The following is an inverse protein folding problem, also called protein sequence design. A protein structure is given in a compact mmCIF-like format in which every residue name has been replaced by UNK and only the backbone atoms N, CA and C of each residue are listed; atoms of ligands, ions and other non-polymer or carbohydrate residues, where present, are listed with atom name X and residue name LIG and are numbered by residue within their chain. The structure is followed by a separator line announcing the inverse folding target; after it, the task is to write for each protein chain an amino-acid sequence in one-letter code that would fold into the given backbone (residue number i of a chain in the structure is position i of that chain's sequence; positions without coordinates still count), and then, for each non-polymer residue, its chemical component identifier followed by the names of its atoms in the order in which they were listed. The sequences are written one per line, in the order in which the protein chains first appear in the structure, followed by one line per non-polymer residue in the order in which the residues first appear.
data_IF_718132414859
#
_entry.id   IF_718132414859
#
_cell.length_a   1.000
_cell.length_b   1.000
_cell.length_c   1.000
_cell.angle_alpha   90.00
_cell.angle_beta   90.00
_cell.angle_gamma   90.00
#
_symmetry.space_group_name_H-M   'P 1'
#
loop_
_entity.id
_entity.type
_entity.pdbx_description
1 polymer ?
#
# COMPACT_ATOMS: atom_id res chain seq x y z
N UNK A 1 -16.43 -15.99 14.88
CA UNK A 1 -14.94 -16.17 15.41
C UNK A 1 -14.45 -15.50 14.37
N UNK A 2 -13.37 -14.01 14.45
CA UNK A 2 -13.34 -13.61 13.62
C UNK A 2 -11.37 -14.03 13.59
N UNK A 3 -11.39 -14.64 12.07
CA UNK A 3 -10.17 -15.44 11.63
C UNK A 3 -8.93 -13.96 11.98
N UNK A 4 -8.31 -14.50 12.66
CA UNK A 4 -7.30 -13.03 12.67
C UNK A 4 -5.85 -13.62 12.12
N UNK A 5 -5.93 -13.39 11.21
CA UNK A 5 -4.50 -13.89 9.77
C UNK A 5 -3.66 -13.04 10.90
N UNK A 6 -2.25 -13.91 11.06
CA UNK A 6 -0.99 -13.42 11.69
C UNK A 6 -0.46 -12.18 10.60
N UNK A 7 -0.48 -10.94 11.29
CA UNK A 7 0.09 -9.99 11.04
C UNK A 7 1.69 -10.06 11.01
N UNK A 8 2.63 -10.00 10.44
CA UNK A 8 3.83 -10.14 10.22
C UNK A 8 3.95 -8.26 10.70
N UNK A 9 5.39 -8.97 11.73
CA UNK A 9 6.06 -7.28 11.88
C UNK A 9 5.29 -5.98 12.85
N UNK A 10 5.75 -4.91 12.77
CA UNK A 10 5.43 -4.07 13.08
C UNK A 10 3.73 -3.87 12.05
N UNK A 11 2.96 -2.61 12.61
CA UNK A 11 2.02 -2.19 11.75
C UNK A 11 1.56 -0.94 11.52
N UNK A 12 2.15 -0.31 10.39
CA UNK A 12 1.59 0.76 10.09
C UNK A 12 0.05 1.58 9.87
N UNK A 13 -0.64 2.42 10.60
CA UNK A 13 -1.83 3.24 10.69
C UNK A 13 -2.15 4.09 10.20
N UNK A 14 -0.89 5.35 10.32
CA UNK A 14 -1.32 6.65 9.24
C UNK A 14 0.28 7.16 8.62
N UNK A 15 0.27 7.79 8.09
CA UNK A 15 1.31 8.79 7.45
C UNK A 15 2.22 8.48 6.63
N UNK A 16 3.22 8.87 6.16
CA UNK A 16 3.73 8.79 4.99
C UNK A 16 4.87 7.38 4.63
N UNK A 17 5.20 6.15 4.05
CA UNK A 17 5.93 5.44 3.84
C UNK A 17 6.21 5.35 2.60
N UNK A 18 7.15 5.34 2.05
CA UNK A 18 7.63 4.29 0.64
C UNK A 18 8.08 3.35 1.05
N UNK A 19 6.54 2.34 0.92
CA UNK A 19 6.50 1.21 1.37
C UNK A 19 7.02 0.31 0.32
N UNK A 20 7.58 0.27 -1.25
CA UNK A 20 8.16 -0.36 -1.62
C UNK A 20 9.42 0.83 -1.83
N UNK A 21 10.14 0.44 -1.27
CA UNK A 21 11.48 1.30 -0.90
C UNK A 21 12.54 0.71 -1.77
N UNK A 22 13.53 1.11 -2.45
CA UNK A 22 14.39 0.55 -3.30
C UNK A 22 15.84 0.75 -2.97
N UNK A 23 16.70 0.44 -2.69
CA UNK A 23 18.00 0.30 -2.49
C UNK A 23 19.04 -0.17 -3.27
N UNK A 24 20.35 0.11 -3.28
CA UNK A 24 21.20 -0.75 -4.19
C UNK A 24 22.65 -1.02 -3.09
N UNK A 25 22.77 -2.14 -2.33
CA UNK A 25 24.18 -2.41 -1.98
C UNK A 25 24.79 -3.75 -2.50
N UNK A 26 26.10 -3.69 -1.99
CA UNK A 26 26.95 -4.63 -2.34
C UNK A 26 26.49 -5.22 -3.80
N UNK A 27 25.44 -4.60 -4.86
CA UNK A 27 25.72 -4.64 -6.42
C UNK A 27 24.59 -5.52 -6.58
N UNK A 28 23.43 -5.57 -5.85
CA UNK A 28 22.26 -6.23 -5.78
C UNK A 28 20.90 -5.56 -5.44
N UNK A 29 20.36 -4.79 -6.25
CA UNK A 29 18.62 -4.34 -5.80
C UNK A 29 18.23 -5.13 -4.17
N UNK A 30 17.65 -3.68 -3.40
CA UNK A 30 17.47 -3.94 -2.02
C UNK A 30 16.22 -3.62 -1.80
N UNK A 31 15.10 -3.99 -1.80
CA UNK A 31 13.76 -4.01 -1.75
C UNK A 31 13.88 -3.79 0.20
N UNK A 32 13.10 -2.72 0.59
CA UNK A 32 12.76 -2.46 2.20
C UNK A 32 11.53 -1.46 2.20
N UNK A 33 11.26 -0.74 3.43
CA UNK A 33 10.06 -0.14 3.63
C UNK A 33 10.92 1.11 4.36
N UNK A 34 10.51 2.25 4.18
CA UNK A 34 11.62 3.27 4.74
C UNK A 34 10.11 4.26 4.70
N UNK A 35 10.05 4.16 6.39
CA UNK A 35 8.57 5.04 7.02
C UNK A 35 9.64 6.17 7.53
N UNK A 36 8.47 7.70 7.23
CA UNK A 36 9.59 8.86 8.11
C UNK A 36 8.52 9.05 9.05
N UNK A 37 9.35 9.89 9.31
CA UNK A 37 9.23 10.87 10.66
C UNK A 37 7.64 11.18 10.72
N UNK A 38 7.05 11.11 11.86
CA UNK A 38 5.62 11.06 12.33
C UNK A 38 4.60 9.63 11.73
N UNK A 39 4.68 9.19 10.98
CA UNK A 39 4.38 7.95 10.71
C UNK A 39 4.06 7.04 11.92
N UNK A 40 2.77 6.29 11.88
CA UNK A 40 2.21 5.61 13.23
C UNK A 40 2.78 4.53 13.10
N UNK A 41 3.59 4.16 13.93
CA UNK A 41 3.59 2.74 13.99
C UNK A 41 3.55 1.50 15.12
N UNK A 42 2.76 0.67 15.16
CA UNK A 42 2.39 0.06 16.69
C UNK A 42 1.81 0.91 17.59
N UNK A 43 0.72 2.71 17.01
CA UNK A 43 0.77 3.34 17.74
C UNK A 43 1.01 4.14 18.66
N UNK A 44 2.42 4.28 17.74
CA UNK A 44 2.92 5.64 18.59
C UNK A 44 3.93 5.82 16.98
N UNK A 45 3.99 7.39 17.03
CA UNK A 45 4.69 8.33 16.20
C UNK A 45 5.84 7.95 16.02
N UNK A 46 6.27 8.14 15.02
CA UNK A 46 7.93 7.94 14.15
C UNK A 46 8.63 9.09 15.18
N UNK A 47 10.06 9.04 15.68
CA UNK A 47 10.60 10.16 15.90
C UNK A 47 11.23 10.78 14.90
N UNK A 48 11.99 9.92 13.72
CA UNK A 48 12.90 10.26 12.75
C UNK A 48 12.41 9.28 11.49
N UNK A 49 13.20 8.90 10.29
CA UNK A 49 12.96 8.42 9.42
C UNK A 49 13.53 6.62 9.72
N UNK A 50 12.92 5.49 9.49
CA UNK A 50 13.13 4.12 10.01
C UNK A 50 13.25 3.48 8.95
N UNK A 51 13.77 2.89 8.18
CA UNK A 51 14.22 1.51 7.63
C UNK A 51 13.54 0.04 8.13
N UNK A 52 12.57 -0.47 7.26
CA UNK A 52 12.12 -1.91 7.89
C UNK A 52 12.57 -2.87 6.74
N UNK A 53 13.11 -3.61 7.16
CA UNK A 53 13.07 -5.14 6.47
C UNK A 53 12.00 -5.78 6.03
N UNK A 54 12.18 -6.28 4.43
CA UNK A 54 11.35 -6.61 4.16
C UNK A 54 10.16 -7.92 5.02
N UNK A 55 8.64 -7.76 5.05
CA UNK A 55 7.96 -8.44 6.25
C UNK A 55 8.55 -7.96 7.68
N UNK A 56 9.10 -7.27 7.84
CA UNK A 56 8.78 -6.43 9.13
C UNK A 56 8.35 -5.31 9.51
N UNK A 57 7.46 -5.02 8.11
CA UNK A 57 6.68 -3.93 8.16
C UNK A 57 5.48 -4.17 7.02
N UNK A 58 3.99 -4.10 8.00
CA UNK A 58 2.57 -4.39 7.21
C UNK A 58 2.00 -3.04 6.99
N UNK A 59 1.10 -3.19 6.76
CA UNK A 59 0.39 -1.56 6.38
C UNK A 59 -1.41 -1.96 6.88
N UNK A 60 -2.25 -1.34 7.81
CA UNK A 60 -3.64 -1.53 7.76
C UNK A 60 -4.35 -0.68 7.28
N UNK A 61 -4.63 -1.18 6.24
CA UNK A 61 -6.35 -0.84 5.25
C UNK A 61 -7.15 -0.39 5.77
N UNK A 62 -7.66 0.26 6.34
CA UNK A 62 -9.02 0.66 7.22
C UNK A 62 -10.09 1.64 6.80
N UNK A 63 -9.59 2.19 5.68
CA UNK A 63 -10.50 3.32 4.48
C UNK A 63 -10.79 2.61 3.49
N UNK A 64 -11.98 3.65 3.37
CA UNK A 64 -12.76 2.95 1.94
C UNK A 64 -13.32 4.10 1.50
N UNK A 65 -13.73 4.05 -0.20
CA UNK A 65 -13.88 4.75 -1.08
C UNK A 65 -14.86 4.26 -1.95
N UNK A 66 -16.16 4.68 -2.82
CA UNK A 66 -16.97 4.33 -3.56
C UNK A 66 -16.55 4.05 -5.21
N UNK A 67 -16.79 3.28 -5.53
CA UNK A 67 -16.32 3.21 -7.00
C UNK A 67 -16.66 4.31 -8.09
N UNK A 68 -16.33 5.07 -8.77
CA UNK A 68 -17.45 6.18 -9.63
C UNK A 68 -17.90 4.95 -10.68
N UNK A 69 -19.13 5.62 -10.94
CA UNK A 69 -19.71 5.02 -12.05
C UNK A 69 -19.30 4.22 -13.40
N UNK A 70 -18.20 5.19 -14.17
CA UNK A 70 -18.27 4.96 -15.49
C UNK A 70 -17.13 3.42 -15.44
N UNK A 71 -17.03 2.79 -16.91
CA UNK A 71 -16.68 1.81 -16.67
C UNK A 71 -15.04 1.35 -16.84
N UNK A 72 -14.57 2.71 -17.51
CA UNK A 72 -12.69 3.01 -16.75
C UNK A 72 -12.17 2.65 -15.23
N UNK A 73 -13.05 2.70 -14.71
CA UNK A 73 -13.20 2.32 -13.25
C UNK A 73 -13.11 0.63 -13.00
N UNK A 74 -13.67 0.05 -13.61
CA UNK A 74 -14.20 -1.86 -13.86
C UNK A 74 -12.97 -2.53 -13.46
N UNK A 75 -11.34 -1.78 -13.56
CA UNK A 75 -10.83 -2.54 -13.00
C UNK A 75 -9.97 -2.05 -11.86
N UNK A 76 -10.85 -1.80 -10.57
CA UNK A 76 -11.01 -2.05 -9.52
C UNK A 76 -11.20 -3.36 -8.82
N UNK A 77 -12.40 -4.05 -9.61
CA UNK A 77 -12.92 -5.34 -9.28
C UNK A 77 -14.42 -5.19 -8.32
N UNK A 78 -15.00 -4.13 -8.54
CA UNK A 78 -16.06 -4.24 -7.67
C UNK A 78 -17.29 -3.71 -8.79
N UNK A 79 -18.41 -3.85 -8.55
CA UNK A 79 -19.50 -2.91 -9.22
C UNK A 79 -19.10 -1.25 -9.19
N UNK A 80 -20.12 -0.70 -9.79
CA UNK A 80 -20.59 0.69 -10.26
C UNK A 80 -21.28 0.70 -8.41
N UNK A 81 -20.91 2.27 -8.30
CA UNK A 81 -21.11 2.18 -6.34
C UNK A 81 -21.06 1.53 -5.40
N UNK A 82 -20.46 0.81 -5.61
CA UNK A 82 -19.81 -0.20 -4.41
C UNK A 82 -18.56 0.55 -3.96
N UNK A 83 -18.61 0.22 -2.71
CA UNK A 83 -17.16 0.58 -1.81
C UNK A 83 -16.42 -0.53 -1.90
N UNK A 84 -15.00 0.48 -1.73
CA UNK A 84 -13.59 -0.95 -1.99
C UNK A 84 -12.95 -0.22 -1.38
N UNK A 85 -11.95 -1.11 -0.44
CA UNK A 85 -10.91 -0.66 0.98
C UNK A 85 -10.08 -0.33 0.06
N UNK A 86 -9.02 1.50 0.53
CA UNK A 86 -8.18 1.60 -0.09
C UNK A 86 -7.42 2.87 0.25
N UNK A 87 -6.07 2.97 0.04
CA UNK A 87 -4.85 3.76 0.59
C UNK A 87 -4.89 5.35 -0.35
N UNK A 88 -4.93 6.14 -0.10
CA UNK A 88 -4.97 7.47 -0.90
C UNK A 88 -4.14 8.02 -1.53
N UNK A 89 -4.14 7.96 -2.88
CA UNK A 89 -2.87 8.29 -3.60
C UNK A 89 -2.44 10.26 -3.12
N UNK A 90 -3.54 10.78 -2.37
CA UNK A 90 -2.83 12.27 -1.77
C UNK A 90 -3.15 11.94 -0.38
N UNK A 91 -1.81 12.46 0.76
CA UNK A 91 -2.16 12.32 1.89
C UNK A 91 -3.34 12.93 2.73
N UNK A 92 -3.96 11.83 3.50
CA UNK A 92 -5.48 12.03 4.52
C UNK A 92 -5.03 11.60 5.67
N UNK A 93 -5.26 12.60 6.56
CA UNK A 93 -4.73 12.52 8.02
C UNK A 93 -5.30 11.27 8.44
N UNK A 94 -4.36 10.52 9.58
CA UNK A 94 -5.32 9.29 10.24
C UNK A 94 -5.20 7.86 8.89
N UNK A 95 -4.99 8.51 7.43
CA UNK A 95 -4.46 7.09 6.87
C UNK A 95 -2.78 6.92 6.57
N UNK A 96 -2.74 5.37 6.26
CA UNK A 96 -1.54 5.67 5.84
C UNK A 96 -1.59 5.93 4.61
N UNK A 97 -0.26 6.66 3.96
CA UNK A 97 0.30 7.36 2.60
C UNK A 97 1.17 6.07 2.38
N UNK A 98 1.01 5.73 1.15
CA UNK A 98 2.13 4.55 0.90
C UNK A 98 2.04 4.49 -0.73
N UNK A 99 3.56 4.77 -0.80
CA UNK A 99 4.47 5.43 -2.04
C UNK A 99 5.13 4.06 -2.59
N UNK A 100 5.81 4.18 -3.49
CA UNK A 100 7.04 3.47 -4.43
C UNK A 100 8.09 4.60 -4.42
N UNK A 101 9.52 4.03 -3.67
CA UNK A 101 10.47 5.00 -3.40
C UNK A 101 11.86 4.42 -3.95
N UNK A 102 12.61 5.82 -4.87
CA UNK A 102 13.71 4.83 -5.15
C UNK A 102 14.57 6.07 -4.83
N UNK A 103 14.39 6.81 -3.64
CA UNK A 103 15.15 7.80 -3.25
C UNK A 103 16.67 7.07 -2.91
N UNK A 104 16.71 6.19 -2.56
CA UNK A 104 18.26 5.58 -2.35
C UNK A 104 19.12 5.35 -3.11
N UNK A 105 18.30 5.12 -4.35
CA UNK A 105 18.97 5.29 -5.75
C UNK A 105 20.06 6.30 -6.30
N UNK A 106 21.11 5.79 -7.11
CA UNK A 106 21.92 7.44 -7.99
C UNK A 106 20.87 7.52 -8.99
N UNK A 107 19.94 8.11 -9.45
CA UNK A 107 20.15 7.99 -11.00
C UNK A 107 20.99 7.74 -12.12
N UNK A 108 22.42 8.48 -11.99
CA UNK A 108 23.01 8.51 -12.48
C UNK A 108 23.65 7.13 -13.03
N UNK A 109 23.47 5.97 -11.92
CA UNK A 109 24.33 4.63 -12.19
C UNK A 109 22.61 3.37 -12.89
N UNK A 110 21.68 4.28 -13.41
CA UNK A 110 20.55 3.26 -13.56
C UNK A 110 20.35 3.71 -15.55
N UNK A 111 20.61 2.81 -16.67
CA UNK A 111 20.37 3.14 -18.00
C UNK A 111 18.74 2.79 -18.55
N UNK A 112 17.97 2.33 -17.45
CA UNK A 112 16.45 2.32 -17.70
C UNK A 112 16.39 2.37 -16.68
N UNK A 113 14.35 2.64 -16.63
CA UNK A 113 13.63 2.80 -15.44
C UNK A 113 13.82 1.74 -14.42
N UNK A 114 13.40 1.96 -13.42
CA UNK A 114 13.28 0.70 -12.85
C UNK A 114 11.46 0.21 -13.30
N UNK A 115 11.78 -0.91 -12.69
CA UNK A 115 10.54 -1.43 -13.54
C UNK A 115 9.85 -2.68 -12.16
N UNK A 116 8.78 -2.21 -11.34
CA UNK A 116 7.70 -2.67 -10.19
C UNK A 116 6.91 -3.56 -11.26
N UNK A 117 6.95 -5.06 -11.09
CA UNK A 117 5.94 -5.43 -11.72
C UNK A 117 5.21 -6.65 -10.69
N UNK A 118 3.87 -6.46 -10.17
CA UNK A 118 3.42 -7.26 -9.63
C UNK A 118 3.53 -8.85 -10.24
N UNK A 119 3.98 -9.93 -9.16
CA UNK A 119 4.00 -11.35 -9.91
C UNK A 119 3.20 -12.14 -9.04
N UNK A 120 2.81 -11.98 -7.91
CA UNK A 120 2.27 -12.87 -6.83
C UNK A 120 1.14 -12.21 -5.66
N UNK A 121 -0.14 -12.64 -5.63
CA UNK A 121 -0.72 -12.72 -4.69
C UNK A 121 -1.40 -13.36 -3.86
N UNK A 122 -1.34 -13.55 -2.73
CA UNK A 122 -2.14 -14.28 -2.04
C UNK A 122 -3.22 -13.07 -0.97
N UNK A 123 -4.85 -14.09 -0.64
CA UNK A 123 -5.28 -13.05 -0.39
C UNK A 123 -6.69 -13.76 -0.14
N UNK A 124 -7.81 -13.10 0.67
CA UNK A 124 -8.59 -14.01 0.52
C UNK A 124 -9.54 -14.30 -0.69
N UNK A 125 -10.37 -15.80 -0.40
CA UNK A 125 -10.90 -16.19 -1.86
C UNK A 125 -12.34 -15.07 -2.26
N UNK A 126 -11.69 -14.74 -3.55
CA UNK A 126 -12.52 -13.54 -4.29
C UNK A 126 -12.20 -12.46 -3.89
N UNK A 127 -11.18 -12.22 -3.57
CA UNK A 127 -10.17 -11.02 -3.52
C UNK A 127 -9.46 -10.25 -4.69
N UNK A 128 -10.06 -9.17 -5.42
CA UNK A 128 -8.99 -8.65 -6.11
C UNK A 128 -7.74 -7.32 -5.31
N UNK A 129 -6.36 -6.86 -6.00
CA UNK A 129 -5.87 -5.90 -6.13
C UNK A 129 -6.15 -5.17 -6.86
N UNK A 130 -5.70 -3.76 -7.18
CA UNK A 130 -5.68 -2.77 -8.18
C UNK A 130 -4.62 -1.37 -7.66
N UNK A 131 -3.94 -0.83 -8.24
CA UNK A 131 -2.56 0.13 -7.94
C UNK A 131 -3.09 0.74 -9.31
N UNK A 132 -3.27 2.19 -9.06
CA UNK A 132 -3.78 3.09 -9.97
C UNK A 132 -3.31 4.37 -9.21
N UNK A 133 -3.56 5.11 -10.67
CA UNK A 133 -3.68 6.95 -10.23
C UNK A 133 -4.84 7.53 -10.94
N UNK A 134 -5.47 9.19 -10.78
CA UNK A 134 -6.28 9.67 -10.89
C UNK A 134 -5.56 10.66 -12.06
N UNK A 135 -6.45 11.27 -12.94
CA UNK A 135 -5.78 12.24 -13.70
C UNK A 135 -6.28 13.39 -12.92
N UNK A 136 -6.47 15.02 -13.41
CA UNK A 136 -6.73 15.91 -13.12
C UNK A 136 -8.18 16.29 -13.20
N UNK A 137 -8.65 15.32 -14.25
CA UNK A 137 -10.28 14.87 -14.26
C UNK A 137 -10.91 13.70 -13.70
N UNK A 138 -9.96 12.61 -13.04
CA UNK A 138 -10.65 11.58 -12.24
C UNK A 138 -10.57 10.46 -12.94
N UNK A 139 -10.18 10.53 -13.86
CA UNK A 139 -9.95 9.07 -14.93
C UNK A 139 -8.74 8.65 -14.50
N UNK A 140 -9.29 7.49 -14.38
CA UNK A 140 -8.23 6.69 -13.57
C UNK A 140 -7.22 5.79 -14.76
N UNK A 141 -5.77 5.79 -14.65
CA UNK A 141 -4.67 4.50 -14.86
C UNK A 141 -3.93 3.69 -13.94
N UNK A 142 -4.93 2.65 -14.61
CA UNK A 142 -4.79 1.86 -13.58
C UNK A 142 -2.91 0.89 -14.27
N UNK A 143 -2.41 0.85 -13.29
CA UNK A 143 -0.47 -0.16 -13.64
C UNK A 143 -0.55 -1.52 -12.66
N UNK A 144 -1.70 -1.98 -12.31
CA UNK A 144 -1.69 -3.18 -11.73
C UNK A 144 -3.25 -3.13 -11.08
N UNK A 145 -4.02 -4.32 -12.01
CA UNK A 145 -4.73 -5.41 -11.48
C UNK A 145 -5.23 -6.91 -11.74
N UNK A 146 -5.63 -7.47 -10.56
CA UNK A 146 -5.85 -8.93 -10.62
C UNK A 146 -7.18 -8.68 -10.94
N UNK A 147 -7.97 -8.32 -11.93
CA UNK A 147 -9.57 -8.79 -11.55
C UNK A 147 -9.65 -9.23 -13.22
N UNK A 148 -10.33 -10.23 -13.88
CA UNK A 148 -10.49 -10.52 -14.89
C UNK A 148 -9.39 -11.47 -16.14
N UNK A 149 -8.77 -12.03 -15.15
CA UNK A 149 -7.48 -12.87 -15.74
C UNK A 149 -6.27 -13.22 -14.74
N UNK A 150 -6.66 -12.33 -13.35
CA UNK A 150 -5.12 -12.54 -12.41
C UNK A 150 -4.29 -11.76 -13.22
N UNK A 151 -3.22 -12.58 -12.37
CA UNK A 151 -1.87 -10.99 -13.18
C UNK A 151 -1.44 -11.31 -13.90
N UNK A 152 -0.69 -10.60 -14.60
CA UNK A 152 -0.21 -10.88 -15.80
C UNK A 152 0.81 -9.65 -16.42
N UNK A 153 1.45 -9.96 -17.57
CA UNK A 153 2.35 -9.27 -17.83
C UNK A 153 2.28 -7.69 -18.01
N UNK A 154 1.14 -7.26 -17.89
CA UNK A 154 0.45 -5.59 -17.95
C UNK A 154 0.68 -4.87 -16.68
N UNK A 155 0.60 -6.13 -15.41
CA UNK A 155 0.78 -5.83 -14.21
C UNK A 155 1.88 -4.81 -14.17
N UNK A 156 2.53 -3.75 -14.03
CA UNK A 156 3.63 -2.89 -13.63
C UNK A 156 3.53 -1.67 -14.02
N UNK A 157 3.99 -1.46 -12.85
CA UNK A 157 4.75 0.41 -13.17
C UNK A 157 6.07 0.47 -13.09
N UNK A 158 6.51 1.63 -14.10
CA UNK A 158 8.23 1.94 -14.83
C UNK A 158 8.24 3.29 -13.93
N UNK A 159 9.36 3.32 -13.08
CA UNK A 159 9.69 4.37 -12.80
C UNK A 159 10.59 4.86 -13.37
N UNK A 160 10.72 6.44 -14.10
CA UNK A 160 11.91 7.24 -14.26
C UNK A 160 12.43 7.64 -13.11
N UNK A 161 14.07 7.46 -13.25
CA UNK A 161 14.91 7.73 -11.85
C UNK A 161 15.08 9.60 -11.99
N UNK A 162 14.79 10.13 -11.29
CA UNK A 162 14.90 11.33 -11.16
C UNK A 162 15.59 11.84 -9.11
N UNK A 163 15.57 12.84 -9.11
CA UNK A 163 16.30 13.37 -7.63
C UNK A 163 14.66 13.58 -7.19
N UNK A 164 14.73 12.46 -5.96
CA UNK A 164 13.44 12.80 -4.66
C UNK A 164 12.63 11.54 -5.07
N UNK A 165 12.66 11.23 -6.38
CA UNK A 165 11.30 10.09 -6.54
C UNK A 165 11.06 8.92 -6.17
N UNK A 166 9.85 9.77 -5.47
CA UNK A 166 8.43 8.37 -5.16
C UNK A 166 7.25 8.95 -5.81
N UNK A 167 6.61 7.60 -5.43
CA UNK A 167 5.12 7.88 -6.72
C UNK A 167 4.14 7.58 -5.41
N UNK A 168 3.20 8.29 -5.93
CA UNK A 168 2.04 7.85 -5.09
C UNK A 168 0.93 7.51 -5.60
N UNK A 169 0.36 6.01 -4.86
CA UNK A 169 -1.48 5.53 -6.26
C UNK A 169 -2.43 5.07 -4.98
N UNK A 170 -3.72 5.20 -5.56
CA UNK A 170 -4.44 4.57 -5.30
C UNK A 170 -4.47 3.31 -4.77
N UNK A 171 -4.43 2.06 -3.57
CA UNK A 171 -4.01 1.14 -3.25
C UNK A 171 -5.33 -0.10 -3.08
N UNK A 172 -5.86 -0.68 -4.27
CA UNK A 172 -7.35 -0.91 -3.85
C UNK A 172 -7.65 -2.53 -3.84
N UNK A 173 -8.31 -2.67 -2.77
CA UNK A 173 -8.83 -4.20 -2.36
C UNK A 173 -10.34 -3.97 -2.03
N UNK A 174 -10.59 -5.43 -2.34
CA UNK A 174 -12.04 -5.81 -2.54
C UNK A 174 -12.79 -6.60 -1.39
N UNK A 175 -11.94 -6.77 -0.61
CA UNK A 175 -12.38 -7.94 0.60
C UNK A 175 -11.80 -7.40 1.82
N UNK A 176 -11.81 -7.78 3.04
CA UNK A 176 -11.31 -7.77 4.18
C UNK A 176 -10.56 -9.23 4.46
N UNK A 177 -9.54 -8.70 4.72
CA UNK A 177 -7.94 -9.75 5.03
C UNK A 177 -6.82 -8.95 4.66
N UNK A 178 -6.21 -10.27 5.22
CA UNK A 178 -4.59 -9.96 4.91
C UNK A 178 -4.42 -10.54 3.17
N UNK A 179 -3.39 -9.36 2.50
CA UNK A 179 -2.77 -9.56 1.55
C UNK A 179 -1.69 -9.33 1.46
N UNK A 180 -1.17 -10.79 1.34
CA UNK A 180 0.63 -10.29 0.53
C UNK A 180 0.77 -10.21 -1.21
N UNK A 181 1.45 -9.30 -1.23
CA UNK A 181 1.57 -9.07 -2.75
C UNK A 181 3.06 -9.14 -2.76
N UNK A 182 3.43 -10.29 -3.61
CA UNK A 182 4.88 -10.27 -4.10
C UNK A 182 5.22 -9.06 -5.60
N UNK A 183 6.12 -8.46 -5.32
CA UNK A 183 6.58 -7.51 -6.61
C UNK A 183 7.75 -7.78 -6.89
N UNK A 184 8.30 -7.96 -8.13
CA UNK A 184 10.01 -8.02 -8.81
C UNK A 184 9.98 -6.59 -8.98
N UNK A 185 11.18 -6.46 -8.72
CA UNK A 185 11.56 -4.72 -8.71
C UNK A 185 13.03 -5.00 -9.92
N UNK A 186 13.05 -4.85 -10.62
CA UNK A 186 13.88 -4.77 -12.22
C UNK A 186 14.53 -3.57 -12.70
N UNK A 187 16.03 -3.32 -12.83
CA UNK A 187 16.56 -2.20 -14.13
C UNK A 187 17.74 -2.49 -14.56
N UNK A 188 18.55 -1.96 -15.90
CA UNK A 188 19.50 -2.14 -15.94
C UNK A 188 20.61 -1.28 -15.63
N UNK A 189 21.62 -1.26 -14.32
CA UNK A 189 22.81 -0.81 -14.22
C UNK A 189 23.52 -0.25 -14.97
N UNK A 190 24.15 0.61 -14.97
CA UNK A 190 24.89 0.69 -16.13
C UNK A 190 26.85 -0.08 -16.35
N UNK A 191 26.99 -0.09 -14.84
CA UNK A 191 28.44 -0.80 -14.93
C UNK A 191 27.89 -2.20 -14.66
N UNK A 192 26.88 -3.07 -14.06
CA UNK A 192 26.92 -4.30 -13.42
C UNK A 192 25.49 -5.07 -14.37
N UNK A 193 24.76 -4.20 -15.58
CA UNK A 193 23.95 -4.64 -16.16
C UNK A 193 22.44 -5.26 -15.53
N UNK A 194 21.73 -5.78 -15.92
CA UNK A 194 20.47 -6.12 -15.52
C UNK A 194 20.13 -6.51 -13.82
N UNK A 195 19.57 -5.87 -13.13
CA UNK A 195 19.62 -6.50 -12.22
C UNK A 195 17.98 -6.74 -11.65
N UNK A 196 17.63 -7.97 -10.70
CA UNK A 196 16.19 -8.15 -10.14
C UNK A 196 16.10 -8.04 -8.94
N UNK A 197 15.21 -8.61 -8.19
CA UNK A 197 15.01 -8.58 -6.90
C UNK A 197 13.46 -8.84 -6.66
N UNK A 198 13.00 -9.47 -5.76
CA UNK A 198 11.35 -10.17 -5.45
C UNK A 198 11.64 -10.08 -3.95
N UNK A 199 10.24 -8.94 -3.73
CA UNK A 199 9.80 -9.49 -2.15
C UNK A 199 8.50 -8.84 -1.97
N UNK A 200 8.16 -9.79 -1.20
CA UNK A 200 6.65 -9.99 -0.92
C UNK A 200 6.21 -8.94 0.57
N UNK A 201 5.28 -7.68 0.46
CA UNK A 201 4.63 -6.58 1.45
C UNK A 201 3.12 -7.19 1.84
N UNK A 202 2.77 -6.76 2.75
CA UNK A 202 1.84 -7.31 3.44
C UNK A 202 0.91 -5.99 3.83
N UNK A 203 -0.55 -6.12 3.26
CA UNK A 203 -1.16 -5.10 4.04
C UNK A 203 -2.63 -6.01 4.89
N UNK A 204 -2.77 -5.33 5.64
CA UNK A 204 -4.35 -6.05 6.82
C UNK A 204 -5.22 -5.05 6.31
N UNK A 205 -5.97 -5.73 5.26
CA UNK A 205 -7.86 -4.83 5.48
C UNK A 205 -8.61 -5.01 6.34
N UNK A 206 -9.05 -4.23 7.10
CA UNK A 206 -9.91 -3.95 8.34
C UNK A 206 -11.04 -3.15 7.75
N UNK A 207 -12.06 -3.67 8.33
CA UNK A 207 -13.49 -2.92 8.41
C UNK A 207 -13.04 -1.52 9.17
N UNK A 208 -13.98 -0.46 8.76
CA UNK A 208 -13.72 0.61 8.98
C UNK A 208 -13.89 1.05 10.89
N UNK A 209 -13.08 1.72 11.44
CA UNK A 209 -12.78 1.57 12.85
C UNK A 209 -13.72 2.59 12.85
N UNK A 210 -15.55 2.08 12.91
CA UNK A 210 -16.49 2.93 13.43
C UNK A 210 -16.48 3.94 14.74
N UNK A 211 -16.67 5.26 14.48
CA UNK A 211 -16.66 6.26 15.33
C UNK A 211 -17.80 5.95 16.83
N UNK A 212 -18.92 5.37 15.99
CA UNK A 212 -19.77 4.94 17.02
C UNK A 212 -19.64 4.13 17.97
N UNK A 213 -18.65 3.16 18.04
CA UNK A 213 -18.95 1.99 18.88
C UNK A 213 -18.03 2.67 20.27
N UNK A 214 -17.12 3.59 20.09
CA UNK A 214 -16.56 4.21 21.28
C UNK A 214 -17.63 5.09 22.06
N UNK A 215 -18.74 5.93 21.29
CA UNK A 215 -19.53 6.52 21.92
C UNK A 215 -20.99 5.72 22.66
N UNK A 216 -21.09 4.62 22.62
CA UNK A 216 -21.77 3.37 22.96
C UNK A 216 -20.96 2.79 24.67
N UNK A 217 -20.02 3.05 24.80
CA UNK A 217 -18.75 2.76 26.28
C UNK A 217 -18.96 3.57 26.95
N UNK A 218 -19.11 5.02 27.06
CA UNK A 218 -19.05 6.33 27.41
C UNK A 218 -20.82 6.37 27.76
N UNK A 219 -21.56 6.56 27.28
CA UNK A 219 -22.60 5.92 27.67
C UNK A 219 -23.13 5.28 29.21
N UNK A 220 -22.66 4.18 29.25
CA UNK A 220 -23.07 3.02 29.63
C UNK A 220 -22.63 3.52 31.37
N UNK A 221 -21.32 4.04 31.25
CA UNK A 221 -20.70 4.47 32.55
C UNK A 221 -21.27 5.91 33.24
N UNK A 222 -22.04 6.79 32.44
CA UNK A 222 -22.27 7.96 33.17
C UNK A 222 -23.85 7.43 33.43
N UNK A 223 -24.55 6.73 33.34
CA UNK A 223 -26.01 6.14 33.71
C UNK A 223 -25.80 5.77 34.83
N UNK A 224 -24.77 5.45 35.83
CA UNK A 224 -24.55 4.58 37.24
C UNK A 224 -24.52 5.57 38.40
N UNK A 225 -24.42 7.04 38.47
CA UNK A 225 -24.66 7.65 39.53
C UNK A 225 -26.04 8.20 39.52
N UNK A 226 -26.28 7.47 40.49
CA UNK A 226 -27.75 7.64 41.43
C UNK A 226 -27.31 9.08 42.44
N UNK A 227 -28.71 9.91 42.58
CA UNK A 227 -30.05 9.17 42.87
C UNK A 227 -29.81 8.95 44.17
N UNK A 228 -29.66 9.83 45.07
CA UNK A 228 -30.13 10.00 46.79
C UNK A 228 -29.53 10.70 47.41
#
# INVERSE_FOLDING_TARGET
MAMTWPVMGATLTSGHVDFIGIGYVGGALEPHSHAHAGAIVDGSPLVEDTEFEVGELSIQVAGNVTRPAGSEWSAVGVGSGVSFWALPETSTPGQPFAGIGAEELTPSDWISPIRITLTNMSAPVGAHFSLLQTDGFGDPTFFMSTLDGGITAGDFYSMDLSIEDHAHFLWGFTELGVYDLTFEISGEHAVDGLKSSSATYQFNVVPETSTGLMSLLGATVLLRRKRK
#
